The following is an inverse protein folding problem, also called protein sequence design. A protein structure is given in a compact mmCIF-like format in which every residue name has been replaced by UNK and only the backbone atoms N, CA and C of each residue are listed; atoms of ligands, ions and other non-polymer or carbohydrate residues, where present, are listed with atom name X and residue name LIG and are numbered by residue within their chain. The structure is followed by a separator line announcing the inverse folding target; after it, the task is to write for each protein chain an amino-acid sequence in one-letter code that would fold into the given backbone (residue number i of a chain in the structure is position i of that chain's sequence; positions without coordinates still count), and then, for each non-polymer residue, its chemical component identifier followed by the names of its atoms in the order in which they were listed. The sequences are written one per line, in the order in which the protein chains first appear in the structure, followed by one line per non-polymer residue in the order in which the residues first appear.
data_IF_309965110673
#
_entry.id   IF_309965110673
#
_cell.length_a   1.000
_cell.length_b   1.000
_cell.length_c   1.000
_cell.angle_alpha   90.00
_cell.angle_beta   90.00
_cell.angle_gamma   90.00
#
_symmetry.space_group_name_H-M   'P 1'
#
loop_
_entity.id
_entity.type
_entity.pdbx_description
1 polymer ?
#
# COMPACT_ATOMS: atom_id res chain seq x y z
N UNK A 1 8.27 30.62 -38.96
CA UNK A 1 8.13 29.59 -39.51
C UNK A 1 6.97 28.88 -38.69
N UNK A 2 6.26 28.29 -38.81
CA UNK A 2 5.33 27.59 -38.11
C UNK A 2 4.99 26.27 -38.33
N UNK A 3 5.44 25.49 -37.52
CA UNK A 3 4.85 23.74 -37.71
C UNK A 3 3.70 23.59 -36.54
N UNK A 4 2.58 22.91 -36.78
CA UNK A 4 1.70 22.53 -35.70
C UNK A 4 2.42 21.14 -35.41
N UNK A 5 1.32 20.73 -34.16
CA UNK A 5 0.86 19.07 -33.50
C UNK A 5 1.86 18.12 -34.46
N UNK A 6 1.54 16.85 -34.00
CA UNK A 6 0.90 15.09 -33.65
C UNK A 6 1.48 15.24 -32.26
N UNK A 7 0.13 15.01 -31.81
CA UNK A 7 -0.76 14.24 -30.49
C UNK A 7 -0.96 13.06 -31.48
N UNK A 8 -0.34 11.56 -30.29
CA UNK A 8 -0.71 10.27 -30.01
C UNK A 8 -0.09 9.13 -29.35
N UNK A 9 -0.77 8.76 -28.35
CA UNK A 9 -0.71 7.36 -28.18
C UNK A 9 1.06 6.53 -28.13
N UNK A 10 1.46 6.30 -26.46
CA UNK A 10 1.94 5.36 -25.77
C UNK A 10 1.11 5.18 -24.81
N UNK A 11 -0.13 4.45 -24.38
CA UNK A 11 -0.67 3.26 -24.22
C UNK A 11 0.03 1.96 -23.78
N UNK A 12 0.61 1.59 -22.82
CA UNK A 12 0.83 0.22 -22.56
C UNK A 12 2.08 -0.12 -22.13
N UNK A 13 3.16 -0.01 -21.99
CA UNK A 13 4.05 -0.60 -21.36
C UNK A 13 4.05 -1.40 -19.82
N UNK A 14 3.39 -2.31 -19.60
CA UNK A 14 3.27 -3.42 -18.54
C UNK A 14 5.21 -4.18 -18.42
N UNK A 15 5.79 -3.25 -17.64
CA UNK A 15 7.02 -3.83 -17.47
C UNK A 15 7.28 -5.37 -16.85
N UNK A 16 7.73 -6.56 -16.94
CA UNK A 16 8.12 -7.57 -16.79
C UNK A 16 8.26 -7.75 -14.87
N UNK A 17 7.70 -8.20 -14.27
CA UNK A 17 7.74 -8.88 -13.04
C UNK A 17 8.86 -9.93 -13.50
N UNK A 18 10.34 -9.79 -13.48
CA UNK A 18 10.94 -11.40 -13.40
C UNK A 18 10.69 -11.87 -11.94
N UNK A 19 9.92 -13.18 -12.15
CA UNK A 19 10.09 -14.01 -11.17
C UNK A 19 11.44 -14.83 -11.03
N UNK A 20 12.41 -14.55 -10.17
CA UNK A 20 13.08 -15.27 -9.34
C UNK A 20 12.76 -16.43 -8.52
N UNK A 21 12.43 -17.23 -8.67
CA UNK A 21 12.31 -18.76 -8.23
C UNK A 21 13.99 -18.63 -6.77
N UNK A 22 13.14 -18.50 -5.37
CA UNK A 22 14.21 -18.37 -4.46
C UNK A 22 14.05 -20.30 -4.05
N UNK A 23 15.52 -20.73 -4.74
CA UNK A 23 15.59 -22.05 -4.17
C UNK A 23 16.46 -22.25 -2.81
N UNK A 24 15.96 -22.47 -1.92
CA UNK A 24 16.64 -22.99 -0.62
C UNK A 24 17.24 -23.84 -0.90
N UNK A 25 18.08 -24.48 -0.95
CA UNK A 25 19.03 -25.45 -1.18
C UNK A 25 20.03 -25.13 0.09
N UNK A 26 19.35 -26.44 1.26
CA UNK A 26 19.96 -26.91 2.60
C UNK A 26 21.25 -27.95 2.57
N UNK A 27 22.38 -27.46 2.64
CA UNK A 27 23.17 -28.98 2.91
C UNK A 27 23.09 -29.67 4.28
N UNK A 28 22.93 -30.96 3.69
CA UNK A 28 24.00 -31.93 4.70
C UNK A 28 23.28 -32.18 6.31
N UNK A 29 22.80 -33.58 6.88
CA UNK A 29 22.94 -34.35 7.89
C UNK A 29 22.78 -35.65 7.69
N UNK A 30 23.64 -36.46 7.09
CA UNK A 30 23.73 -37.58 7.14
C UNK A 30 24.33 -38.59 8.11
N UNK A 31 23.20 -39.39 8.57
CA UNK A 31 23.12 -39.92 9.88
C UNK A 31 22.61 -40.96 9.75
N UNK A 32 22.85 -42.26 9.18
CA UNK A 32 22.78 -43.86 9.68
C UNK A 32 21.13 -44.05 9.41
N UNK A 33 21.38 -44.86 8.16
CA UNK A 33 20.68 -46.76 8.17
C UNK A 33 19.66 -47.05 9.09
N UNK A 34 18.17 -47.39 8.91
CA UNK A 34 17.93 -48.58 8.76
C UNK A 34 16.97 -49.00 7.89
N UNK A 35 16.76 -50.31 7.35
CA UNK A 35 15.56 -50.87 6.08
C UNK A 35 14.01 -50.73 7.09
N UNK A 36 13.20 -51.39 6.74
CA UNK A 36 11.87 -51.97 6.19
C UNK A 36 10.75 -50.95 6.28
N UNK A 37 9.36 -50.98 5.81
CA UNK A 37 8.75 -52.04 5.09
C UNK A 37 7.54 -51.31 4.68
N UNK A 38 6.58 -51.57 3.34
CA UNK A 38 5.52 -51.33 2.98
C UNK A 38 4.75 -50.66 3.34
N UNK A 39 3.37 -50.15 2.43
CA UNK A 39 2.26 -49.32 2.44
C UNK A 39 2.50 -48.13 3.29
N UNK A 40 1.61 -47.60 2.94
CA UNK A 40 0.75 -46.94 2.02
C UNK A 40 0.32 -45.77 1.17
N UNK A 41 0.62 -45.50 -0.20
CA UNK A 41 0.29 -44.18 -0.53
C UNK A 41 -1.14 -43.73 0.16
N UNK A 42 -0.98 -43.20 0.89
CA UNK A 42 -2.08 -41.57 1.64
C UNK A 42 -2.37 -40.34 0.64
N UNK A 43 -1.99 -40.33 -0.86
CA UNK A 43 -2.24 -38.86 -0.93
C UNK A 43 -3.06 -38.19 -0.77
N UNK A 44 -2.94 -37.36 0.95
CA UNK A 44 -3.95 -36.19 0.95
C UNK A 44 -3.76 -35.14 -0.21
N UNK A 45 -5.11 -35.13 -0.36
CA UNK A 45 -5.46 -33.64 -1.10
C UNK A 45 -4.20 -32.30 -0.68
N UNK A 46 -3.91 -31.92 -1.12
CA UNK A 46 -3.47 -30.66 -0.18
C UNK A 46 -4.33 -30.52 0.37
N UNK A 47 -4.44 -30.02 1.56
CA UNK A 47 -5.22 -29.03 2.49
C UNK A 47 -5.01 -28.08 2.81
N UNK A 48 -5.22 -27.12 1.52
CA UNK A 48 -5.19 -25.48 1.49
C UNK A 48 -6.25 -24.92 2.02
N UNK A 49 -5.65 -25.07 3.50
CA UNK A 49 -6.22 -24.13 5.26
C UNK A 49 -6.79 -22.74 4.28
N UNK A 50 -7.70 -22.76 3.65
CA UNK A 50 -8.22 -21.52 2.94
C UNK A 50 -8.92 -21.44 4.31
N UNK A 51 -8.80 -20.07 5.11
CA UNK A 51 -9.14 -19.45 5.94
C UNK A 51 -10.69 -19.20 6.40
N UNK A 52 -11.49 -19.64 7.22
CA UNK A 52 -12.97 -19.63 7.50
C UNK A 52 -12.99 -18.23 6.76
N UNK A 53 -12.10 -17.31 6.84
CA UNK A 53 -12.57 -16.12 5.90
C UNK A 53 -12.46 -15.61 4.45
N UNK A 54 -11.69 -16.49 4.00
CA UNK A 54 -11.31 -16.66 2.80
C UNK A 54 -12.86 -17.12 1.92
N UNK A 55 -13.30 -18.30 2.81
CA UNK A 55 -14.41 -19.02 2.47
C UNK A 55 -16.24 -18.44 2.68
N UNK A 56 -15.92 -16.91 2.91
CA UNK A 56 -17.11 -16.40 2.95
C UNK A 56 -18.00 -16.19 1.74
N UNK A 57 -19.29 -16.42 2.01
CA UNK A 57 -19.94 -15.83 0.45
C UNK A 57 -19.68 -14.45 0.16
N UNK A 58 -19.52 -13.76 -1.07
CA UNK A 58 -19.53 -12.92 -1.94
C UNK A 58 -20.46 -11.82 -0.70
N UNK A 59 -21.63 -12.07 -1.08
CA UNK A 59 -22.53 -10.91 -0.45
C UNK A 59 -22.76 -10.54 0.83
N UNK A 60 -21.98 -11.59 1.84
CA UNK A 60 -21.73 -10.86 3.26
C UNK A 60 -20.70 -10.03 3.14
N UNK A 61 -19.58 -10.63 2.62
CA UNK A 61 -18.01 -10.08 2.70
C UNK A 61 -18.75 -8.51 2.21
N UNK A 62 -19.40 -8.44 1.12
CA UNK A 62 -19.65 -7.09 0.72
C UNK A 62 -20.41 -6.28 1.62
N UNK A 63 -21.15 -7.01 2.18
CA UNK A 63 -22.32 -6.08 3.21
C UNK A 63 -21.55 -6.05 4.62
N UNK A 64 -20.67 -6.75 5.30
CA UNK A 64 -19.24 -6.36 6.46
C UNK A 64 -18.62 -5.37 5.87
N UNK A 65 -18.00 -5.03 4.14
CA UNK A 65 -17.31 -4.43 4.38
C UNK A 65 -17.85 -3.05 3.96
N UNK A 66 -18.88 -2.81 3.33
CA UNK A 66 -19.85 -1.34 3.50
C UNK A 66 -20.06 -1.16 4.52
N UNK A 67 -21.12 -2.19 5.74
CA UNK A 67 -21.02 -1.36 6.80
C UNK A 67 -19.43 -1.04 7.70
N UNK A 68 -18.42 -1.72 7.14
CA UNK A 68 -17.16 -0.81 7.65
C UNK A 68 -16.44 0.42 7.34
N UNK A 69 -16.98 0.08 6.31
CA UNK A 69 -16.84 1.52 5.25
C UNK A 69 -17.51 3.17 5.91
N UNK A 70 -18.69 2.66 6.11
CA UNK A 70 -19.72 3.55 6.73
C UNK A 70 -19.40 4.00 8.30
N UNK A 71 -18.87 3.00 8.97
CA UNK A 71 -19.02 3.34 10.54
C UNK A 71 -17.30 3.96 10.90
N UNK A 72 -16.66 3.39 10.02
CA UNK A 72 -15.12 3.81 10.36
C UNK A 72 -14.76 5.20 8.96
N UNK A 73 -15.14 6.26 9.40
CA UNK A 73 -15.08 7.52 8.46
C UNK A 73 -13.53 8.24 8.64
N UNK A 74 -13.40 8.38 9.82
CA UNK A 74 -12.11 9.01 10.80
C UNK A 74 -10.88 8.15 10.95
N UNK A 75 -9.32 9.10 10.86
CA UNK A 75 -8.30 8.43 11.51
C UNK A 75 -8.94 8.22 12.78
N UNK A 76 -8.22 7.40 14.06
CA UNK A 76 -7.56 6.26 13.60
C UNK A 76 -8.23 5.17 13.20
N UNK A 77 -9.82 5.12 13.46
CA UNK A 77 -10.54 3.43 13.27
C UNK A 77 -10.44 3.17 12.00
N UNK A 78 -10.59 4.34 11.08
CA UNK A 78 -10.63 4.00 9.72
C UNK A 78 -9.09 2.92 9.31
N UNK A 79 -8.34 2.55 10.63
CA UNK A 79 -7.29 1.30 10.34
C UNK A 79 -8.11 0.09 10.07
N UNK A 80 -9.03 0.14 10.77
CA UNK A 80 -9.86 -1.33 10.43
C UNK A 80 -10.04 -1.78 9.22
N UNK A 81 -10.94 -0.62 7.70
CA UNK A 81 -10.71 -0.61 6.34
C UNK A 81 -9.42 -1.14 6.06
N UNK A 82 -8.13 -0.88 6.40
CA UNK A 82 -6.93 -0.97 5.47
C UNK A 82 -6.52 -2.49 6.72
N UNK A 83 -7.22 -2.98 7.32
CA UNK A 83 -6.53 -4.22 7.78
C UNK A 83 -7.78 -5.01 7.38
N UNK A 84 -8.72 -4.73 7.20
CA UNK A 84 -9.47 -5.34 6.41
C UNK A 84 -8.94 -6.27 4.85
N UNK A 85 -8.62 -5.09 4.31
CA UNK A 85 -7.85 -5.37 2.96
C UNK A 85 -7.31 -6.40 3.25
N UNK A 86 -6.17 -6.58 4.42
CA UNK A 86 -4.95 -7.37 4.90
C UNK A 86 -5.29 -8.72 4.97
N UNK A 87 -6.93 -8.88 4.68
CA UNK A 87 -6.99 -10.71 5.39
C UNK A 87 -6.49 -11.86 4.55
N UNK A 88 -6.91 -11.54 2.89
CA UNK A 88 -7.12 -12.35 1.82
C UNK A 88 -7.03 -11.68 0.65
N UNK A 89 -6.75 -12.31 -0.35
CA UNK A 89 -6.95 -11.61 -1.98
C UNK A 89 -8.62 -11.35 -2.23
N UNK A 90 -9.25 -11.99 -1.79
CA UNK A 90 -10.76 -11.36 -2.13
C UNK A 90 -11.06 -10.95 -1.12
N UNK A 91 -10.61 -10.70 0.25
CA UNK A 91 -10.86 -9.51 0.88
C UNK A 91 -10.76 -8.00 0.44
N UNK A 92 -9.04 -7.96 -0.08
CA UNK A 92 -8.83 -7.22 -0.65
C UNK A 92 -8.87 -6.61 -1.91
N UNK A 93 -9.62 -7.67 -3.30
CA UNK A 93 -10.53 -7.06 -4.25
C UNK A 93 -11.57 -6.34 -3.59
N UNK A 94 -12.29 -7.25 -3.16
CA UNK A 94 -13.88 -6.45 -2.51
C UNK A 94 -13.64 -5.26 -2.01
N UNK A 95 -12.72 -5.01 -1.08
CA UNK A 95 -11.86 -3.50 -0.42
C UNK A 95 -12.06 -2.51 -1.37
N UNK A 96 -11.11 -2.71 -2.59
CA UNK A 96 -10.58 -1.74 -3.69
C UNK A 96 -12.06 -1.76 -4.50
N UNK A 97 -13.03 -2.58 -4.55
CA UNK A 97 -14.57 -1.98 -5.07
C UNK A 97 -15.58 -1.10 -4.10
N UNK A 98 -15.46 -1.28 -3.00
CA UNK A 98 -16.39 -0.62 -2.23
C UNK A 98 -15.91 0.46 -1.91
N UNK A 99 -14.45 0.70 -1.20
CA UNK A 99 -13.65 2.01 -0.83
C UNK A 99 -13.56 2.83 -1.92
N UNK A 100 -14.15 3.76 -2.86
CA UNK A 100 -14.36 4.27 -3.36
C UNK A 100 -12.81 5.61 -3.31
N UNK A 101 -12.29 5.70 -4.51
CA UNK A 101 -11.19 6.89 -5.01
C UNK A 101 -10.98 8.04 -4.35
N UNK A 102 -10.02 8.87 -3.62
CA UNK A 102 -10.13 9.87 -3.09
C UNK A 102 -10.98 10.99 -3.98
N UNK A 103 -10.57 10.77 -5.60
CA UNK A 103 -11.90 11.90 -6.18
C UNK A 103 -13.18 11.92 -5.85
N UNK A 104 -13.43 10.59 -5.25
CA UNK A 104 -15.61 10.39 -4.81
C UNK A 104 -15.35 10.54 -3.48
N UNK A 105 -14.64 10.13 -2.64
CA UNK A 105 -14.50 10.02 -1.15
C UNK A 105 -14.11 10.67 -0.05
N UNK A 106 -12.73 11.72 -1.29
CA UNK A 106 -12.51 12.37 -0.52
C UNK A 106 -11.49 11.99 0.96
N UNK A 107 -11.35 10.73 1.24
CA UNK A 107 -10.59 9.97 2.16
C UNK A 107 -9.64 8.94 1.81
N UNK A 108 -7.93 9.43 2.51
CA UNK A 108 -6.75 8.59 2.10
C UNK A 108 -6.63 7.30 3.01
N UNK A 109 -7.20 6.19 2.53
CA UNK A 109 -7.61 5.31 2.92
C UNK A 109 -5.94 4.18 2.98
N UNK A 110 -5.73 3.93 1.56
CA UNK A 110 -4.90 3.32 1.08
C UNK A 110 -3.23 3.55 0.87
N UNK A 111 -2.24 2.81 0.90
CA UNK A 111 -1.03 3.77 0.35
C UNK A 111 -1.25 4.49 -1.15
N UNK A 112 -1.88 3.46 -2.20
CA UNK A 112 -2.05 4.30 -3.80
C UNK A 112 -3.07 5.09 -3.46
N UNK A 113 -3.83 5.43 -3.13
CA UNK A 113 -4.40 6.42 -3.05
C UNK A 113 -3.66 7.82 -2.65
N UNK A 114 -2.48 7.60 -2.41
CA UNK A 114 -1.45 9.09 -2.26
C UNK A 114 -1.49 9.88 -3.27
N UNK A 115 -1.28 8.30 -5.06
CA UNK A 115 -0.94 8.85 -6.34
C UNK A 115 -2.20 8.82 -6.78
N UNK A 116 -3.46 8.98 -6.40
CA UNK A 116 -4.64 9.21 -7.02
C UNK A 116 -5.17 10.52 -7.32
N UNK A 117 -6.21 11.60 -8.18
CA UNK A 117 -6.21 12.51 -8.25
C UNK A 117 -7.11 13.24 -6.74
N UNK A 118 -7.30 14.40 -6.29
CA UNK A 118 -8.00 14.30 -4.87
C UNK A 118 -8.87 14.69 -5.42
N UNK A 119 -10.32 15.46 -4.70
CA UNK A 119 -11.80 15.45 -4.61
C UNK A 119 -11.56 16.11 -5.51
N UNK A 120 -13.08 15.99 -6.48
CA UNK A 120 -13.23 17.52 -7.51
C UNK A 120 -14.45 18.37 -7.15
N UNK A 121 -15.41 17.79 -6.20
CA UNK A 121 -16.46 18.32 -5.82
C UNK A 121 -15.97 19.12 -4.69
N UNK A 122 -16.30 20.73 -4.96
CA UNK A 122 -15.63 21.82 -4.01
C UNK A 122 -16.27 21.71 -2.25
N UNK A 123 -16.89 20.62 -2.32
CA UNK A 123 -17.22 20.22 -0.74
C UNK A 123 -16.24 20.21 0.48
N UNK A 124 -15.54 19.13 -0.54
CA UNK A 124 -14.69 18.00 0.31
C UNK A 124 -13.23 18.59 0.05
N UNK A 125 -12.30 18.87 1.65
CA UNK A 125 -11.04 19.28 0.81
C UNK A 125 -10.03 18.14 1.71
N UNK A 126 -9.29 17.62 1.28
CA UNK A 126 -8.28 17.05 1.47
C UNK A 126 -7.19 17.98 2.34
N UNK A 127 -7.53 17.95 3.96
CA UNK A 127 -6.41 19.23 4.43
C UNK A 127 -4.81 18.63 4.98
N UNK A 128 -3.91 19.33 4.84
CA UNK A 128 -2.15 18.54 5.32
C UNK A 128 -1.84 19.35 5.83
N UNK A 129 -0.51 19.08 6.39
CA UNK A 129 0.24 20.22 7.29
C UNK A 129 1.71 19.56 7.15
N UNK A 130 2.72 20.01 6.87
CA UNK A 130 4.09 19.53 6.81
C UNK A 130 4.51 20.00 8.03
N UNK A 131 5.12 18.91 9.15
CA UNK A 131 6.21 18.94 9.95
C UNK A 131 7.47 18.53 9.77
N UNK A 132 8.86 19.91 9.56
CA UNK A 132 10.22 20.18 9.52
C UNK A 132 10.76 19.93 10.16
N UNK A 133 11.79 18.81 10.52
CA UNK A 133 12.69 18.71 11.22
C UNK A 133 14.10 19.16 10.82
N UNK A 134 14.65 19.82 10.82
CA UNK A 134 15.69 20.95 10.57
C UNK A 134 16.84 20.02 10.73
N UNK A 135 16.98 19.36 11.91
CA UNK A 135 18.60 18.31 12.27
C UNK A 135 18.89 17.35 11.03
N UNK A 136 17.65 16.91 10.75
CA UNK A 136 18.02 15.43 10.16
C UNK A 136 17.69 16.10 8.05
N UNK A 137 17.18 17.09 8.15
CA UNK A 137 16.90 17.88 6.57
C UNK A 137 15.37 17.31 6.05
N UNK A 138 14.82 16.84 7.03
CA UNK A 138 13.32 15.75 6.85
C UNK A 138 12.23 16.71 6.75
N UNK A 139 11.25 15.95 6.10
CA UNK A 139 10.02 16.69 5.78
C UNK A 139 9.37 15.82 5.99
N UNK A 140 7.83 15.82 7.06
CA UNK A 140 7.00 14.90 6.97
C UNK A 140 5.66 15.17 6.66
N UNK A 141 4.95 15.11 6.48
CA UNK A 141 3.59 15.03 5.54
C UNK A 141 2.46 14.66 6.46
N UNK A 142 1.81 15.20 6.97
CA UNK A 142 0.24 14.53 7.75
C UNK A 142 -1.11 15.23 7.06
N UNK A 143 -1.81 14.49 6.87
CA UNK A 143 -3.23 14.29 6.98
C UNK A 143 -4.07 15.01 8.18
N UNK A 144 -4.57 15.84 8.44
CA UNK A 144 -5.17 16.72 9.15
C UNK A 144 -6.82 16.07 10.08
N UNK A 145 -6.34 15.58 11.06
CA UNK A 145 -7.53 14.72 11.63
C UNK A 145 -8.97 16.08 12.34
N UNK A 146 -8.55 16.90 12.65
CA UNK A 146 -9.23 17.79 13.62
C UNK A 146 -9.10 19.38 12.98
N UNK A 147 -10.09 19.94 12.64
CA UNK A 147 -9.78 21.51 12.30
C UNK A 147 -8.89 22.55 13.63
N UNK A 148 -9.35 22.18 14.64
CA UNK A 148 -9.13 22.94 15.85
C UNK A 148 -7.74 22.45 16.49
N UNK A 149 -7.00 21.30 16.52
CA UNK A 149 -5.40 21.07 16.25
C UNK A 149 -4.71 20.14 15.47
N UNK A 150 -4.53 21.59 14.47
CA UNK A 150 -3.46 21.54 13.55
C UNK A 150 -1.74 20.96 13.65
N UNK A 151 -1.48 20.78 14.50
CA UNK A 151 -0.06 20.51 14.90
C UNK A 151 0.08 18.87 15.43
N UNK A 152 -0.98 18.69 16.33
CA UNK A 152 -0.10 17.11 17.17
C UNK A 152 -0.78 16.30 16.67
N UNK A 153 -2.02 16.26 16.27
CA UNK A 153 -2.80 15.13 15.81
C UNK A 153 -2.94 14.62 14.51
N UNK A 154 -2.13 14.25 13.86
CA UNK A 154 -2.25 14.13 11.93
C UNK A 154 -1.67 12.11 11.98
N UNK A 155 -2.55 11.81 11.16
CA UNK A 155 -2.10 10.92 9.83
C UNK A 155 -1.15 10.47 9.32
N UNK A 156 0.00 10.58 9.52
CA UNK A 156 1.69 10.37 8.11
C UNK A 156 1.15 10.13 7.44
N UNK A 157 1.68 10.71 6.09
CA UNK A 157 1.25 9.79 4.74
C UNK A 157 2.69 9.67 4.18
N UNK A 158 3.92 10.54 4.03
CA UNK A 158 4.81 10.90 3.60
C UNK A 158 5.59 11.75 3.85
N UNK A 159 7.08 11.05 3.62
CA UNK A 159 8.45 11.65 4.30
C UNK A 159 8.97 12.42 3.21
N UNK A 160 9.46 13.02 2.98
CA UNK A 160 10.80 13.74 1.98
C UNK A 160 12.11 13.84 3.28
N UNK A 161 13.71 14.14 2.05
CA UNK A 161 14.72 14.24 2.81
C UNK A 161 15.36 14.97 2.04
N UNK A 162 15.80 15.85 2.24
CA UNK A 162 16.82 16.91 1.48
C UNK A 162 18.31 16.22 1.11
N UNK A 163 18.40 16.09 0.12
CA UNK A 163 19.96 16.01 -0.06
C UNK A 163 20.41 16.59 -0.90
N UNK A 164 21.86 17.68 -0.75
CA UNK A 164 22.55 18.26 -1.48
C UNK A 164 23.53 17.60 -2.40
N UNK A 165 23.17 18.21 -3.41
CA UNK A 165 24.68 17.30 -4.58
C UNK A 165 25.34 18.72 -5.08
N UNK A 166 26.23 17.96 -5.90
CA UNK A 166 27.05 19.03 -6.43
C UNK A 166 26.84 20.40 -7.23
N UNK A 167 25.32 20.26 -8.33
CA UNK A 167 25.28 20.47 -8.99
C UNK A 167 23.15 21.45 -8.74
N UNK A 168 22.70 20.71 -7.54
CA UNK A 168 20.93 20.39 -7.46
C UNK A 168 20.98 20.04 -5.92
N UNK A 169 19.99 20.54 -5.71
CA UNK A 169 19.46 19.90 -4.26
C UNK A 169 18.06 19.29 -4.53
N UNK A 170 18.37 17.75 -4.05
CA UNK A 170 17.56 16.28 -4.79
C UNK A 170 16.69 16.53 -3.42
N UNK A 171 15.47 15.80 -3.35
CA UNK A 171 14.26 15.60 -1.89
C UNK A 171 14.26 14.50 -2.40
N UNK A 172 14.09 13.14 -1.45
CA UNK A 172 14.51 11.77 -1.42
C UNK A 172 12.57 11.49 -1.00
N UNK A 173 11.61 11.00 -1.97
CA UNK A 173 10.08 10.80 -1.19
C UNK A 173 9.85 9.63 -0.81
N UNK A 174 9.46 8.99 0.22
CA UNK A 174 9.15 8.00 0.65
C UNK A 174 7.71 7.78 1.24
N UNK A 175 7.49 6.83 1.45
CA UNK A 175 5.98 6.12 2.63
C UNK A 175 6.02 5.80 4.03
N UNK A 176 7.39 5.96 4.63
CA UNK A 176 7.81 5.58 5.33
C UNK A 176 8.68 6.73 6.51
N UNK A 177 8.74 6.95 7.54
CA UNK A 177 9.18 8.20 8.63
C UNK A 177 10.09 8.04 8.46
N UNK A 178 11.01 6.88 9.06
CA UNK A 178 12.29 6.81 9.24
C UNK A 178 13.11 5.89 8.50
N UNK A 179 12.68 5.17 7.13
CA UNK A 179 13.72 4.87 5.70
C UNK A 179 13.49 5.44 4.81
N UNK A 180 14.18 6.35 4.74
CA UNK A 180 14.36 7.25 3.49
C UNK A 180 15.47 7.14 2.48
N UNK A 181 15.10 6.11 1.72
CA UNK A 181 16.52 6.06 0.57
C UNK A 181 15.69 5.90 -0.56
N UNK A 182 16.44 5.78 -1.91
CA UNK A 182 16.03 5.19 -3.08
C UNK A 182 16.07 4.05 -3.46
N UNK A 183 16.66 3.02 -2.50
CA UNK A 183 16.79 1.15 -2.47
C UNK A 183 15.45 1.27 -1.72
N UNK A 184 14.72 1.94 -0.98
CA UNK A 184 13.94 1.84 0.47
C UNK A 184 12.56 0.83 -0.77
N UNK A 185 11.92 -0.35 -0.91
CA UNK A 185 10.74 -0.16 -0.99
C UNK A 185 9.40 0.56 -0.92
N UNK A 186 9.58 1.42 -0.25
CA UNK A 186 8.98 2.54 0.33
C UNK A 186 9.26 3.82 -0.50
N UNK A 187 10.40 3.98 -1.42
CA UNK A 187 10.34 5.19 -2.36
C UNK A 187 8.85 4.99 -2.93
N UNK A 188 8.75 6.53 -3.42
CA UNK A 188 7.56 6.65 -4.14
C UNK A 188 8.68 7.66 -5.26
N UNK A 189 9.19 8.63 -5.46
CA UNK A 189 9.71 9.59 -6.30
C UNK A 189 10.83 10.57 -6.04
N UNK A 190 11.33 11.48 -6.58
CA UNK A 190 11.83 12.44 -6.18
C UNK A 190 11.73 13.82 -6.91
N UNK A 191 12.26 15.09 -6.00
CA UNK A 191 11.84 16.31 -6.70
C UNK A 191 13.30 16.80 -6.68
#
# INVERSE_FOLDING_TARGET
MSFRSIVRDVRDSFGSLSRRSFDLRLPGLHTGKSHSAVHELHDQPPVIQHSCWASLPPELLRDVIKRLEESETTWPSRKHVVACAAVCKSWRAMCKEIVKCPELCGKLTFPVSLKQPGPREGNTTIQCFIKRDKSNLTYHLFLCLSPALLVENGKFLLSAKRTRRTTCTEYVISMHADNISRSSTTYIGKL
#
